data_IF_458868374778
#
_entry.id   IF_458868374778
#
_cell.length_a   1.000
_cell.length_b   1.000
_cell.length_c   1.000
_cell.angle_alpha   90.00
_cell.angle_beta   90.00
_cell.angle_gamma   90.00
#
_symmetry.space_group_name_H-M   'P 1'
#
loop_
_entity.id
_entity.type
_entity.pdbx_description
1 polymer ?
#
# COMPACT_ATOMS: atom_id res chain seq x y z
N UNK A 1 3.27 14.13 5.01
CA UNK A 1 2.65 15.15 3.99
C UNK A 1 2.56 16.55 4.66
N UNK A 2 2.66 16.47 5.29
CA UNK A 2 2.68 18.17 5.91
C UNK A 2 3.64 18.63 5.92
N UNK A 3 5.02 18.25 5.58
CA UNK A 3 6.35 18.77 5.79
C UNK A 3 6.22 18.96 3.73
N UNK A 4 6.04 18.28 2.93
CA UNK A 4 6.20 17.90 1.29
C UNK A 4 4.64 19.12 0.48
N UNK A 5 3.96 19.07 1.43
CA UNK A 5 2.66 20.14 0.79
C UNK A 5 0.99 20.01 1.68
N UNK A 6 1.45 19.73 2.56
CA UNK A 6 -0.03 20.36 3.69
C UNK A 6 -0.98 19.60 2.89
N UNK A 7 -2.11 20.36 3.25
CA UNK A 7 -3.35 19.82 3.44
C UNK A 7 -3.52 19.60 1.50
N UNK A 8 -3.45 20.49 0.67
CA UNK A 8 -3.52 20.28 -0.56
C UNK A 8 -3.10 19.24 -1.11
N UNK A 9 -1.73 18.71 -0.61
CA UNK A 9 -1.05 17.45 -0.61
C UNK A 9 -2.21 16.40 -0.38
N UNK A 10 -2.45 16.22 1.18
CA UNK A 10 -3.36 15.56 1.34
C UNK A 10 -4.93 15.06 0.23
N UNK A 11 -5.61 15.85 0.11
CA UNK A 11 -6.38 16.35 -0.98
C UNK A 11 -6.33 15.42 -2.21
N UNK A 12 -5.06 15.74 -2.88
CA UNK A 12 -4.94 15.12 -4.30
C UNK A 12 -4.32 13.63 -3.68
N UNK A 13 -4.02 13.41 -2.92
CA UNK A 13 -3.96 11.52 -2.02
C UNK A 13 -5.32 11.32 -2.07
N UNK A 14 -6.02 11.92 -1.10
CA UNK A 14 -7.85 11.05 -0.91
C UNK A 14 -8.25 11.52 -2.34
N UNK A 15 -7.81 11.73 -3.14
CA UNK A 15 -9.01 11.94 -3.78
C UNK A 15 -8.29 10.83 -4.92
N UNK A 16 -7.10 10.49 -5.12
CA UNK A 16 -6.49 9.46 -5.66
C UNK A 16 -6.71 7.67 -5.46
N UNK A 17 -6.88 8.16 -3.85
CA UNK A 17 -7.52 6.76 -2.52
C UNK A 17 -8.93 6.54 -2.99
N UNK A 18 -9.78 7.45 -3.55
CA UNK A 18 -10.89 7.75 -3.02
C UNK A 18 -11.32 7.62 -1.92
N UNK A 19 -11.17 7.93 -1.05
CA UNK A 19 -11.46 8.02 0.34
C UNK A 19 -10.79 9.09 1.06
N UNK A 20 -11.35 9.25 2.42
CA UNK A 20 -11.05 9.78 3.17
C UNK A 20 -9.67 9.92 4.00
N UNK A 21 -9.16 9.85 4.19
CA UNK A 21 -8.06 9.76 5.58
C UNK A 21 -8.61 9.64 7.06
N UNK A 22 -8.15 8.42 7.35
CA UNK A 22 -8.30 7.80 9.10
C UNK A 22 -7.70 8.85 9.92
N UNK A 23 -8.45 9.58 10.85
CA UNK A 23 -7.62 10.86 11.68
C UNK A 23 -6.39 10.44 12.36
N UNK A 24 -6.46 8.87 12.76
CA UNK A 24 -5.49 7.69 13.66
C UNK A 24 -4.58 7.45 13.63
N UNK A 25 -4.69 6.74 11.41
CA UNK A 25 -4.06 6.25 11.15
C UNK A 25 -3.10 7.30 10.30
N UNK A 26 -4.11 8.16 9.54
CA UNK A 26 -3.43 9.40 8.61
C UNK A 26 -3.60 10.30 8.42
N UNK A 27 -2.99 11.37 9.91
CA UNK A 27 -2.92 12.38 9.95
C UNK A 27 -1.43 13.13 9.00
N UNK A 28 -1.74 14.40 8.99
CA UNK A 28 -1.18 14.90 8.06
C UNK A 28 0.61 15.20 8.46
N UNK A 29 1.03 14.89 10.13
CA UNK A 29 2.17 14.71 10.89
C UNK A 29 2.49 13.21 10.59
N UNK A 30 1.85 12.12 10.47
CA UNK A 30 2.32 11.08 9.79
C UNK A 30 3.66 10.50 9.25
N UNK A 31 4.99 10.27 9.90
CA UNK A 31 5.84 10.08 9.47
C UNK A 31 5.76 9.18 8.50
N UNK A 32 6.33 9.34 6.89
CA UNK A 32 6.20 8.04 6.25
C UNK A 32 8.07 7.99 5.47
N UNK A 33 9.02 6.75 6.46
CA UNK A 33 9.73 6.80 5.59
C UNK A 33 10.10 5.59 4.30
N UNK A 34 10.91 5.58 3.72
CA UNK A 34 11.08 4.81 2.54
C UNK A 34 12.77 4.83 2.29
N UNK A 35 13.24 3.22 2.21
CA UNK A 35 14.33 3.13 1.82
C UNK A 35 14.80 2.50 0.52
N UNK A 36 16.17 2.70 0.21
CA UNK A 36 17.08 2.14 -0.64
C UNK A 36 16.95 0.83 -0.51
N UNK A 37 16.63 0.12 -1.67
CA UNK A 37 17.42 -0.98 -1.65
C UNK A 37 18.61 -0.77 -2.54
N UNK A 38 19.58 -1.66 -2.26
CA UNK A 38 20.69 -1.40 -2.73
C UNK A 38 21.78 -2.54 -3.29
N UNK A 39 22.22 -2.48 -4.87
CA UNK A 39 22.76 -3.50 -5.50
C UNK A 39 24.42 -3.30 -4.98
N UNK A 40 25.24 -3.52 -4.68
CA UNK A 40 26.68 -2.75 -4.35
C UNK A 40 26.17 -1.11 -4.25
N UNK A 41 26.58 0.20 -5.20
CA UNK A 41 26.43 1.39 -5.27
C UNK A 41 25.09 1.68 -6.18
N UNK A 42 24.40 0.44 -6.72
CA UNK A 42 23.60 0.96 -7.50
C UNK A 42 21.53 0.65 -6.50
N UNK A 43 21.48 1.48 -6.54
CA UNK A 43 19.65 1.41 -6.10
C UNK A 43 18.71 0.42 -7.28
N UNK A 44 18.32 -0.13 -6.49
CA UNK A 44 17.48 -1.46 -7.39
C UNK A 44 16.07 -1.68 -6.67
N UNK A 45 15.73 -0.99 -5.92
CA UNK A 45 14.36 -0.82 -5.83
C UNK A 45 14.27 -0.15 -4.18
N UNK A 46 12.95 0.33 -3.81
CA UNK A 46 12.64 1.02 -2.78
C UNK A 46 11.81 -0.03 -1.84
N UNK A 47 11.52 0.01 -0.61
CA UNK A 47 10.72 -0.41 0.65
C UNK A 47 10.37 0.72 0.83
N UNK A 48 8.77 0.54 1.50
CA UNK A 48 8.08 1.63 2.43
C UNK A 48 6.69 0.82 2.86
N UNK A 49 6.34 1.42 4.14
CA UNK A 49 5.96 1.14 4.88
C UNK A 49 4.31 2.04 5.07
N UNK A 50 3.31 1.63 5.49
CA UNK A 50 2.34 2.30 5.64
C UNK A 50 1.46 1.44 7.13
N UNK A 51 0.66 2.63 7.49
CA UNK A 51 -0.58 1.88 8.78
C UNK A 51 -1.47 2.03 7.98
N UNK A 52 -2.42 0.93 8.46
CA UNK A 52 -3.78 0.70 7.88
C UNK A 52 -4.98 0.41 8.78
N UNK A 53 -5.38 1.16 9.00
CA UNK A 53 -6.93 0.49 10.32
C UNK A 53 -7.64 -1.05 9.40
N UNK A 54 -7.75 -1.99 10.28
CA UNK A 54 -8.18 -2.83 10.58
C UNK A 54 -9.47 -3.08 11.14
N UNK A 55 -10.31 -4.37 10.77
CA UNK A 55 -11.11 -4.33 12.09
C UNK A 55 -10.69 -4.95 13.45
N UNK A 56 -10.05 -5.17 13.18
CA UNK A 56 -8.68 -5.82 15.05
C UNK A 56 -7.84 -4.76 15.18
N UNK A 57 -7.89 -3.97 14.83
CA UNK A 57 -6.67 -2.60 14.87
C UNK A 57 -5.86 -2.69 13.92
N UNK A 58 -4.74 -1.37 14.18
CA UNK A 58 -3.60 -1.46 12.90
C UNK A 58 -3.25 -2.45 12.64
N UNK A 59 -2.84 -2.25 11.37
CA UNK A 59 -2.00 -3.07 10.16
C UNK A 59 -0.73 -2.31 9.48
N UNK A 60 0.31 -2.80 9.82
CA UNK A 60 1.51 -2.74 9.20
C UNK A 60 2.05 -3.20 7.58
N UNK A 61 1.75 -2.44 6.87
CA UNK A 61 2.07 -3.39 5.12
C UNK A 61 3.01 -2.29 4.66
N UNK A 62 3.69 -3.44 4.56
CA UNK A 62 5.28 -3.31 3.85
C UNK A 62 5.25 -3.61 2.43
N UNK A 63 5.73 -2.73 1.55
CA UNK A 63 5.61 -3.16 0.07
C UNK A 63 7.45 -2.76 -0.34
N UNK A 64 8.00 -3.78 -1.20
CA UNK A 64 9.10 -3.52 -2.08
C UNK A 64 8.81 -3.68 -3.49
N UNK A 65 8.87 -2.19 -3.41
CA UNK A 65 9.17 -2.34 -5.22
C UNK A 65 10.38 -1.92 -6.28
N UNK A 66 9.93 -2.12 -7.40
CA UNK A 66 11.24 -2.07 -8.32
C UNK A 66 11.40 -0.62 -8.62
N UNK A 67 12.68 -0.30 -9.57
CA UNK A 67 12.65 0.86 -9.92
C UNK A 67 11.33 1.60 -10.81
N UNK A 68 10.39 0.94 -11.40
CA UNK A 68 9.25 1.20 -12.46
C UNK A 68 8.26 1.22 -11.22
N UNK A 69 8.07 1.11 -10.14
CA UNK A 69 6.81 1.23 -9.17
C UNK A 69 5.94 0.25 -8.99
N UNK A 70 6.69 -1.69 -9.47
CA UNK A 70 6.06 -2.33 -9.61
C UNK A 70 6.08 -3.09 -8.36
N UNK A 71 5.20 -3.79 -7.41
CA UNK A 71 5.25 -4.81 -6.57
C UNK A 71 6.22 -5.86 -6.95
N UNK A 72 7.03 -5.98 -6.18
CA UNK A 72 8.06 -7.33 -6.42
C UNK A 72 8.01 -7.90 -4.93
N UNK A 73 7.54 -7.59 -3.67
CA UNK A 73 7.02 -8.34 -2.68
C UNK A 73 6.30 -7.49 -1.51
N UNK A 74 5.41 -8.03 -0.62
CA UNK A 74 4.30 -7.24 0.24
C UNK A 74 3.99 -8.48 1.42
N UNK A 75 4.40 -8.35 2.64
CA UNK A 75 4.41 -8.32 3.75
C UNK A 75 3.46 -7.81 5.10
N UNK A 76 2.97 -7.91 5.84
CA UNK A 76 2.40 -7.66 7.40
C UNK A 76 3.73 -7.54 8.43
N UNK A 77 3.77 -6.26 8.70
CA UNK A 77 5.05 -5.99 10.10
C UNK A 77 4.04 -6.48 10.50
N UNK A 78 3.08 -6.21 11.16
CA UNK A 78 1.95 -6.19 11.86
C UNK A 78 0.75 -6.60 11.41
N UNK A 79 -0.50 -7.48 11.94
CA UNK A 79 -1.77 -7.77 11.74
C UNK A 79 -2.27 -8.20 12.84
N UNK A 80 -3.16 -7.48 13.54
CA UNK A 80 -4.12 -7.92 14.83
C UNK A 80 -5.26 -8.63 14.41
N UNK A 81 -5.20 -9.18 13.35
CA UNK A 81 -6.43 -10.87 12.82
C UNK A 81 -6.43 -11.76 13.57
N UNK A 82 -7.71 -12.27 14.24
CA UNK A 82 -7.24 -14.19 14.04
C UNK A 82 -7.20 -14.47 13.52
N UNK A 83 -7.47 -14.35 11.72
CA UNK A 83 -7.20 -14.95 10.72
C UNK A 83 -5.48 -14.58 10.21
N UNK A 84 -4.94 -14.25 10.94
CA UNK A 84 -3.39 -13.44 10.59
C UNK A 84 -2.59 -14.37 9.22
N UNK A 85 -2.70 -15.61 9.91
CA UNK A 85 -1.83 -16.71 9.30
C UNK A 85 -2.45 -16.96 7.72
N UNK A 86 -3.84 -16.66 7.31
CA UNK A 86 -4.47 -16.63 6.01
C UNK A 86 -4.10 -15.34 5.75
N UNK A 87 -4.07 -14.45 5.99
CA UNK A 87 -3.07 -13.00 5.28
C UNK A 87 -2.13 -13.15 4.96
N UNK A 88 -0.99 -13.42 6.05
CA UNK A 88 0.09 -13.78 5.81
C UNK A 88 0.70 -14.78 4.44
N UNK A 89 -0.03 -15.82 4.35
CA UNK A 89 0.09 -16.92 3.22
C UNK A 89 0.61 -16.22 1.92
N UNK A 90 1.56 -17.05 1.26
CA UNK A 90 2.35 -16.53 0.35
C UNK A 90 1.69 -16.73 -0.72
N UNK A 91 0.83 -17.27 -0.65
CA UNK A 91 -0.34 -17.14 -2.00
C UNK A 91 -1.32 -16.05 -2.36
N UNK A 92 -1.56 -15.74 -1.10
CA UNK A 92 -2.58 -14.11 -0.79
C UNK A 92 -1.68 -13.42 -1.37
N UNK A 93 -0.43 -13.28 -0.55
CA UNK A 93 0.59 -11.66 -0.35
C UNK A 93 1.41 -12.01 -1.43
N UNK A 94 1.59 -12.93 -2.25
CA UNK A 94 2.14 -13.32 -3.78
C UNK A 94 1.69 -12.90 -4.54
N UNK A 95 0.22 -13.05 -4.67
CA UNK A 95 -0.95 -12.14 -5.56
C UNK A 95 -0.48 -11.26 -6.23
N UNK A 96 -0.01 -10.11 -5.46
CA UNK A 96 -0.11 -8.72 -5.48
C UNK A 96 1.07 -8.26 -6.24
N UNK A 97 2.07 -9.48 -6.41
CA UNK A 97 3.35 -9.05 -6.91
C UNK A 97 3.37 -8.59 -9.01
N UNK A 98 3.91 -7.86 -9.03
CA UNK A 98 3.61 -7.31 -10.47
C UNK A 98 2.92 -6.34 -10.78
N UNK A 99 1.85 -6.23 -9.43
CA UNK A 99 0.37 -5.17 -9.56
C UNK A 99 2.09 -3.55 -9.70
N UNK A 100 0.95 -2.69 -9.93
CA UNK A 100 1.26 -0.97 -9.80
C UNK A 100 -0.02 -0.08 -9.89
N UNK A 101 0.64 1.25 -9.55
CA UNK A 101 -0.57 1.93 -9.07
C UNK A 101 -1.51 1.67 -9.58
N UNK A 102 -1.27 1.88 -11.46
CA UNK A 102 -1.91 1.76 -12.38
C UNK A 102 -3.41 0.60 -12.20
N UNK A 103 -2.64 -0.25 -12.04
CA UNK A 103 -3.55 -1.46 -11.78
C UNK A 103 -4.79 -1.56 -10.60
N UNK A 104 -4.09 -0.81 -9.85
CA UNK A 104 -4.96 -0.52 -8.57
C UNK A 104 -6.07 0.67 -9.01
N UNK A 105 -5.73 1.26 -9.72
CA UNK A 105 -6.82 2.72 -10.33
C UNK A 105 -7.74 2.01 -10.95
N UNK A 106 -7.10 1.36 -12.13
CA UNK A 106 -8.28 0.73 -13.21
C UNK A 106 -9.08 -0.65 -12.76
N UNK A 107 -8.18 -1.03 -12.13
CA UNK A 107 -9.33 -2.34 -11.78
C UNK A 107 -9.85 -2.30 -10.21
N UNK A 108 -11.13 -3.16 -10.42
CA UNK A 108 -11.79 -3.40 -8.74
C UNK A 108 -10.97 -4.37 -8.10
N UNK A 109 -10.28 -4.13 -7.74
CA UNK A 109 -9.11 -5.95 -7.10
C UNK A 109 -10.18 -6.37 -5.99
N UNK A 110 -10.97 -6.06 -5.40
CA UNK A 110 -12.03 -6.26 -3.98
C UNK A 110 -12.77 -7.00 -5.19
N UNK A 111 -13.10 -7.50 -6.05
CA UNK A 111 -14.38 -7.79 -7.20
C UNK A 111 -14.14 -9.62 -7.16
N UNK A 112 -14.56 -10.56 -7.35
CA UNK A 112 -14.86 -12.15 -7.26
C UNK A 112 -14.48 -12.01 -9.45
N UNK A 113 -14.31 -11.14 -9.95
CA UNK A 113 -14.67 -11.45 -10.85
C UNK A 113 -13.84 -12.33 -11.90
N UNK A 114 -14.06 -13.07 -12.69
CA UNK A 114 -12.94 -14.28 -13.22
C UNK A 114 -11.27 -13.44 -13.87
N UNK A 115 -10.44 -14.04 -13.62
CA UNK A 115 -9.30 -13.06 -13.86
C UNK A 115 -8.61 -12.50 -13.28
N UNK A 116 -9.33 -11.72 -12.15
CA UNK A 116 -8.52 -11.18 -10.86
C UNK A 116 -8.12 -12.56 -10.25
N UNK A 117 -6.36 -12.11 -9.89
CA UNK A 117 -5.59 -13.26 -9.11
C UNK A 117 -5.77 -13.22 -7.44
N UNK A 118 -6.30 -11.83 -7.21
CA UNK A 118 -6.18 -11.96 -5.75
C UNK A 118 -7.88 -11.78 -5.11
N UNK A 119 -7.87 -12.69 -3.97
CA UNK A 119 -8.95 -13.23 -3.95
C UNK A 119 -8.71 -12.93 -1.76
N UNK A 120 -9.80 -13.05 -1.44
CA UNK A 120 -10.03 -12.54 0.38
C UNK A 120 -9.28 -13.95 0.99
N UNK A 121 -8.51 -13.90 1.47
CA UNK A 121 -8.10 -15.55 2.47
C UNK A 121 -9.26 -15.74 3.58
N UNK A 122 -9.60 -14.82 3.88
CA UNK A 122 -10.27 -14.72 5.33
C UNK A 122 -11.89 -15.48 5.09
N UNK A 123 -12.63 -15.90 6.13
CA UNK A 123 -13.48 -16.80 6.23
C UNK A 123 -14.81 -16.10 6.91
N UNK A 124 -14.61 -15.38 7.18
CA UNK A 124 -15.21 -14.45 8.19
C UNK A 124 -15.57 -13.16 7.96
N UNK A 125 -15.01 -12.50 7.30
CA UNK A 125 -15.39 -10.83 7.59
C UNK A 125 -14.11 -10.49 6.66
N UNK A 126 -14.81 -9.53 5.70
CA UNK A 126 -13.92 -9.05 4.12
C UNK A 126 -13.38 -8.08 4.46
N UNK A 127 -13.72 -7.01 5.64
CA UNK A 127 -13.17 -5.69 6.17
C UNK A 127 -11.29 -5.85 6.39
N UNK A 128 -10.82 -6.58 7.06
CA UNK A 128 -9.20 -6.99 6.38
C UNK A 128 -8.95 -6.99 5.20
N UNK A 129 -9.39 -7.90 4.57
CA UNK A 129 -9.06 -7.85 2.95
C UNK A 129 -9.34 -6.52 2.30
N UNK A 130 -10.76 -5.79 2.43
CA UNK A 130 -10.83 -4.79 2.30
C UNK A 130 -9.73 -3.47 2.09
N UNK A 131 -9.44 -3.53 3.83
CA UNK A 131 -8.56 -2.89 4.68
C UNK A 131 -6.81 -3.10 4.02
N UNK A 132 -6.55 -4.04 3.51
CA UNK A 132 -5.50 -4.13 3.27
C UNK A 132 -4.94 -3.81 1.96
N UNK A 133 -6.11 -4.06 0.68
CA UNK A 133 -6.12 -3.32 -0.94
C UNK A 133 -6.09 -2.07 -0.60
N UNK A 134 -6.90 -1.79 0.24
CA UNK A 134 -7.01 0.61 0.89
C UNK A 134 -5.22 0.50 0.94
N UNK A 135 -5.13 -0.20 1.99
CA UNK A 135 -3.49 0.13 2.14
C UNK A 135 -2.53 -0.33 1.68
N UNK A 136 -2.38 -1.37 0.57
CA UNK A 136 -1.61 -1.28 -0.14
C UNK A 136 -1.55 0.12 -1.64
N UNK A 137 -2.79 0.31 -2.05
CA UNK A 137 -2.97 1.27 -2.77
C UNK A 137 -2.26 2.47 -2.47
N UNK A 138 -2.56 2.69 -0.99
CA UNK A 138 -2.26 4.35 -0.29
C UNK A 138 -0.90 4.25 -0.41
N UNK A 139 -0.43 2.95 0.05
CA UNK A 139 1.10 2.87 -0.36
C UNK A 139 1.54 2.99 -1.64
N UNK A 140 1.04 2.44 -2.60
CA UNK A 140 1.50 3.25 -3.99
C UNK A 140 1.67 4.60 -4.37
N UNK A 141 0.16 5.04 -3.70
CA UNK A 141 0.24 6.70 -4.45
C UNK A 141 1.26 7.05 -3.49
N UNK A 142 1.72 7.01 -2.35
CA UNK A 142 2.33 7.52 -1.33
C UNK A 142 3.61 7.39 -1.94
N UNK A 143 4.19 6.15 -2.03
CA UNK A 143 5.21 5.95 -3.25
C UNK A 143 5.34 6.81 -4.27
N UNK A 144 4.65 7.23 -5.57
CA UNK A 144 4.51 7.72 -6.68
C UNK A 144 4.91 9.61 -5.96
N UNK A 145 4.01 10.12 -4.68
CA UNK A 145 4.16 11.39 -4.26
C UNK A 145 5.49 11.21 -4.25
N UNK A 146 6.16 10.55 -2.99
CA UNK A 146 7.09 11.16 -2.48
C UNK A 146 8.82 9.68 -2.79
N UNK A 147 8.88 9.18 -3.94
CA UNK A 147 9.93 8.54 -4.75
C UNK A 147 9.42 8.90 -5.85
N UNK A 148 8.97 9.05 -6.92
CA UNK A 148 9.03 8.60 -8.15
C UNK A 148 8.21 10.03 -9.22
N UNK A 149 8.03 11.44 -8.40
CA UNK A 149 7.42 11.97 -8.64
C UNK A 149 8.11 13.54 -8.85
N UNK A 150 9.45 12.93 -7.84
CA UNK A 150 10.74 14.26 -7.87
C UNK A 150 11.29 14.69 -9.06
N UNK A 151 11.25 13.66 -9.85
CA UNK A 151 11.83 14.29 -11.23
C UNK A 151 11.25 15.02 -12.12
N UNK A 152 9.68 15.49 -11.78
CA UNK A 152 8.72 16.42 -12.60
C UNK A 152 8.86 18.12 -11.99
N UNK A 153 9.62 18.06 -10.90
CA UNK A 153 9.55 19.79 -10.70
C UNK A 153 11.50 19.95 -10.64
N UNK A 154 11.82 19.83 -11.90
CA UNK A 154 13.03 20.59 -12.09
C UNK A 154 12.78 20.98 -13.76
#
# INVERSE_FOLDING_TARGET
IEERGGEPLAQKIQARLGDRFDPVYESLDVPYAYYHVMNGKDVIGYVHGVNQKGMYGGMQLILALDLEGKIVDFYYQRISSPEAKKFRDLKFTGAFVGLTLEDFLKADLLSDAQGNPIRDPSEKNAKDFTATVRGLKKNLILSQEFIFSKGENL
#
